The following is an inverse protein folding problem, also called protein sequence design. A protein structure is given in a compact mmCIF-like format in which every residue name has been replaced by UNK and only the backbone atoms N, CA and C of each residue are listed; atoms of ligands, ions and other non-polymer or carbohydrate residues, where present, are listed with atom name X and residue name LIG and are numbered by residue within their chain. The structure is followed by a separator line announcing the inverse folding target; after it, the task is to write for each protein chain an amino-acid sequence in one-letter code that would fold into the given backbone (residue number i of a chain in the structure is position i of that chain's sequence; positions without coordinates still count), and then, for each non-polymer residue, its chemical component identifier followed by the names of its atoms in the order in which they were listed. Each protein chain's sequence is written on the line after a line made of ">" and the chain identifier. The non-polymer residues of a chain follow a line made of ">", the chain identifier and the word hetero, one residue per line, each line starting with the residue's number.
data_IF_961910187965
#
_entry.id   IF_961910187965
#
_cell.length_a   1.000
_cell.length_b   1.000
_cell.length_c   1.000
_cell.angle_alpha   90.00
_cell.angle_beta   90.00
_cell.angle_gamma   90.00
#
_symmetry.space_group_name_H-M   'P 1'
#
loop_
_entity.id
_entity.type
_entity.pdbx_description
1 polymer ?
#
# COMPACT_ATOMS: atom_id res chain seq x y z
N UNK A 1 -46.89 -5.69 20.63
CA UNK A 1 -45.60 -5.74 21.14
C UNK A 1 -44.42 -5.30 21.95
N UNK A 2 -44.50 -6.17 22.95
CA UNK A 2 -43.13 -5.70 23.56
C UNK A 2 -41.82 -4.94 23.06
N UNK A 3 -41.73 -4.10 23.59
CA UNK A 3 -40.63 -2.97 22.69
C UNK A 3 -39.36 -4.09 23.09
N UNK A 4 -38.98 -5.11 22.72
CA UNK A 4 -37.61 -5.57 23.09
C UNK A 4 -36.28 -4.59 22.82
N UNK A 5 -35.73 -3.97 24.01
CA UNK A 5 -34.22 -3.73 23.61
C UNK A 5 -33.52 -4.08 22.91
N UNK A 6 -32.88 -4.10 21.87
CA UNK A 6 -31.49 -4.91 21.68
C UNK A 6 -30.59 -5.32 23.08
N UNK A 7 -29.70 -5.97 23.48
CA UNK A 7 -28.75 -5.86 24.31
C UNK A 7 -27.42 -4.72 24.20
N UNK A 8 -26.59 -3.97 24.90
CA UNK A 8 -26.12 -3.36 24.83
C UNK A 8 -24.11 -4.52 24.68
N UNK A 9 -24.55 -5.30 25.59
CA UNK A 9 -23.34 -6.09 24.94
C UNK A 9 -23.83 -7.68 25.13
N UNK A 10 -22.71 -8.50 23.61
CA UNK A 10 -23.66 -9.32 22.84
C UNK A 10 -22.41 -10.56 23.71
N UNK A 11 -23.17 -11.59 24.36
CA UNK A 11 -22.38 -12.22 24.93
C UNK A 11 -22.90 -14.19 24.55
N UNK A 12 -22.18 -15.21 24.59
CA UNK A 12 -22.51 -16.34 23.81
C UNK A 12 -24.20 -16.83 24.13
N UNK A 13 -24.57 -16.32 25.56
CA UNK A 13 -25.38 -17.03 26.47
C UNK A 13 -26.62 -16.43 25.98
N UNK A 14 -26.11 -15.32 25.61
CA UNK A 14 -27.38 -14.03 25.17
C UNK A 14 -27.57 -14.50 23.80
N UNK A 15 -26.59 -14.54 22.56
CA UNK A 15 -26.83 -15.05 21.20
C UNK A 15 -27.39 -16.06 21.51
N UNK A 16 -27.41 -17.49 22.49
CA UNK A 16 -28.18 -18.35 22.32
C UNK A 16 -29.27 -18.46 22.72
N UNK A 17 -30.00 -17.56 23.62
CA UNK A 17 -31.07 -17.08 24.14
C UNK A 17 -32.20 -16.40 23.73
N UNK A 18 -31.48 -16.09 22.81
CA UNK A 18 -32.01 -15.15 21.35
C UNK A 18 -32.31 -15.90 20.06
N UNK A 19 -31.52 -17.10 19.88
CA UNK A 19 -31.60 -18.32 18.56
C UNK A 19 -30.73 -17.34 17.52
N UNK A 20 -29.64 -17.16 18.01
CA UNK A 20 -28.49 -15.71 16.82
C UNK A 20 -27.60 -16.48 17.24
N UNK A 21 -26.92 -17.04 15.81
CA UNK A 21 -25.25 -17.67 16.21
C UNK A 21 -24.43 -16.46 15.37
N UNK A 22 -23.67 -16.60 16.61
CA UNK A 22 -22.43 -15.59 16.46
C UNK A 22 -21.48 -15.73 15.38
N UNK A 23 -21.25 -14.39 14.00
CA UNK A 23 -20.41 -14.12 13.47
C UNK A 23 -18.81 -13.86 13.94
N UNK A 24 -18.07 -15.39 13.27
CA UNK A 24 -16.81 -15.23 13.79
C UNK A 24 -16.08 -14.97 12.92
N UNK A 25 -15.34 -13.75 12.93
CA UNK A 25 -14.14 -12.72 12.21
C UNK A 25 -13.32 -14.12 11.77
N UNK A 26 -13.13 -13.69 9.98
CA UNK A 26 -12.14 -14.49 9.58
C UNK A 26 -11.58 -13.21 9.05
N UNK A 27 -9.94 -13.80 8.65
CA UNK A 27 -8.79 -12.89 7.84
C UNK A 27 -9.43 -12.83 6.87
N UNK A 28 -8.96 -11.76 5.93
CA UNK A 28 -9.75 -11.14 4.86
C UNK A 28 -8.24 -12.31 3.81
N UNK A 29 -8.84 -12.80 2.90
CA UNK A 29 -7.65 -13.45 1.88
C UNK A 29 -6.62 -12.42 1.31
N UNK A 30 -5.52 -11.92 0.83
CA UNK A 30 -4.76 -11.42 0.10
C UNK A 30 -5.70 -11.34 -1.49
N UNK A 31 -5.39 -10.46 -1.98
CA UNK A 31 -6.08 -10.26 -3.46
C UNK A 31 -4.58 -10.90 -3.96
N UNK A 32 -5.36 -12.04 -5.37
CA UNK A 32 -4.21 -12.89 -5.98
C UNK A 32 -3.78 -12.16 -7.45
N UNK A 33 -3.71 -10.45 -6.96
CA UNK A 33 -3.22 -9.87 -8.34
C UNK A 33 -3.52 -8.22 -8.18
N UNK A 34 -2.82 -7.67 -8.87
CA UNK A 34 -3.04 -6.10 -8.61
C UNK A 34 -3.79 -5.13 -8.99
N UNK A 35 -4.64 -5.65 -10.02
CA UNK A 35 -5.96 -5.17 -10.03
C UNK A 35 -7.62 -6.05 -9.55
N UNK A 36 -6.85 -6.60 -8.50
CA UNK A 36 -8.21 -6.74 -7.51
C UNK A 36 -8.47 -6.38 -6.26
N UNK A 37 -9.67 -6.84 -5.96
CA UNK A 37 -9.65 -6.43 -4.67
C UNK A 37 -10.57 -7.21 -3.64
N UNK A 38 -10.40 -7.05 -2.75
CA UNK A 38 -10.93 -8.52 -1.73
C UNK A 38 -12.13 -7.66 -0.91
N UNK A 39 -13.17 -8.30 -0.63
CA UNK A 39 -14.20 -7.76 -0.16
C UNK A 39 -15.11 -8.26 0.70
N UNK A 40 -15.86 -8.17 1.63
CA UNK A 40 -16.19 -8.68 2.54
C UNK A 40 -17.63 -9.12 1.99
N UNK A 41 -18.60 -10.08 2.01
CA UNK A 41 -19.66 -10.27 1.26
C UNK A 41 -20.67 -11.77 1.84
N UNK A 42 -21.07 -11.17 3.40
CA UNK A 42 -21.87 -11.90 3.81
C UNK A 42 -20.68 -12.62 4.75
N UNK A 43 -21.88 -13.47 4.93
CA UNK A 43 -21.24 -15.00 5.92
C UNK A 43 -21.56 -16.54 5.47
N UNK A 44 -20.51 -17.29 5.27
CA UNK A 44 -20.49 -17.99 5.01
C UNK A 44 -20.03 -19.46 6.82
N UNK A 45 -20.74 -21.23 6.51
CA UNK A 45 -20.35 -21.75 7.31
C UNK A 45 -19.57 -22.45 6.83
N UNK A 46 -18.23 -22.44 8.16
CA UNK A 46 -16.95 -23.63 7.64
C UNK A 46 -17.32 -24.82 8.08
N UNK A 47 -16.36 -25.42 8.18
CA UNK A 47 -16.16 -27.09 7.98
C UNK A 47 -17.01 -27.21 9.18
N UNK A 48 -16.83 -26.91 10.55
CA UNK A 48 -17.00 -27.21 11.79
C UNK A 48 -18.84 -26.69 11.99
N UNK A 49 -19.53 -26.26 11.10
CA UNK A 49 -21.13 -25.22 10.91
C UNK A 49 -20.65 -24.19 12.00
N UNK A 50 -19.22 -23.48 12.03
CA UNK A 50 -19.93 -21.78 12.60
C UNK A 50 -19.95 -20.91 11.43
N UNK A 51 -20.97 -19.79 11.43
CA UNK A 51 -20.77 -18.87 11.38
C UNK A 51 -19.26 -17.92 10.71
N UNK A 52 -18.87 -17.71 9.76
CA UNK A 52 -17.65 -16.76 9.39
C UNK A 52 -17.61 -15.92 8.58
N UNK A 53 -17.11 -15.09 8.54
CA UNK A 53 -17.00 -13.70 7.79
C UNK A 53 -16.54 -14.77 5.70
N UNK A 54 -17.63 -14.15 4.90
CA UNK A 54 -17.04 -14.63 3.59
C UNK A 54 -16.63 -13.09 3.31
N UNK A 55 -16.04 -13.76 1.96
CA UNK A 55 -15.12 -12.50 1.14
C UNK A 55 -15.33 -12.97 -0.26
N UNK A 56 -15.29 -11.82 -1.02
CA UNK A 56 -15.21 -11.76 -2.45
C UNK A 56 -14.27 -11.37 -3.45
N UNK A 57 -13.61 -11.92 -4.10
CA UNK A 57 -12.47 -10.93 -4.67
C UNK A 57 -13.31 -10.37 -6.19
N UNK A 58 -12.67 -9.66 -6.61
CA UNK A 58 -13.31 -8.91 -7.54
C UNK A 58 -12.45 -8.09 -8.54
N UNK A 59 -12.39 -7.43 -9.99
CA UNK A 59 -11.74 -6.99 -10.77
C UNK A 59 -11.78 -5.14 -10.43
N UNK A 60 -10.91 -4.92 -9.91
CA UNK A 60 -10.90 -3.24 -9.67
C UNK A 60 -11.61 -2.11 -10.60
N UNK A 61 -11.87 -2.64 -11.95
CA UNK A 61 -11.87 -1.84 -12.79
C UNK A 61 -12.54 -3.31 -13.65
N UNK A 62 -13.81 -2.58 -14.87
CA UNK A 62 -14.48 -2.51 -15.56
C UNK A 62 -14.67 -1.79 -16.90
N UNK A 63 -14.97 -2.54 -18.29
CA UNK A 63 -14.92 -1.48 -19.23
C UNK A 63 -16.68 -0.26 -18.81
N UNK A 64 -16.65 0.50 -18.90
CA UNK A 64 -17.78 2.11 -18.76
C UNK A 64 -17.96 2.67 -20.08
N UNK A 65 -18.99 3.44 -20.46
CA UNK A 65 -18.79 4.40 -20.98
C UNK A 65 -19.03 5.84 -20.00
N UNK A 66 -18.47 6.66 -20.39
CA UNK A 66 -18.30 8.13 -19.70
C UNK A 66 -19.17 9.11 -19.69
N UNK A 67 -20.07 10.08 -19.54
CA UNK A 67 -20.54 10.94 -19.73
C UNK A 67 -21.07 11.55 -21.21
N UNK A 68 -19.60 11.80 -21.86
CA UNK A 68 -19.36 11.57 -23.29
C UNK A 68 -19.66 10.99 -23.77
N UNK A 69 -19.97 9.72 -24.00
CA UNK A 69 -20.06 8.61 -24.48
C UNK A 69 -18.87 8.11 -25.23
N UNK A 70 -17.83 8.44 -24.28
CA UNK A 70 -16.58 7.41 -24.90
C UNK A 70 -16.46 5.83 -23.92
N UNK A 71 -16.45 5.13 -24.70
CA UNK A 71 -15.87 3.60 -24.23
C UNK A 71 -14.25 3.83 -23.31
N UNK A 72 -14.91 3.62 -21.84
CA UNK A 72 -13.12 3.82 -21.11
C UNK A 72 -12.72 2.37 -20.84
N UNK A 73 -11.96 1.80 -21.43
CA UNK A 73 -11.62 0.34 -20.97
C UNK A 73 -10.86 0.04 -19.87
N UNK A 74 -11.07 -1.03 -19.43
CA UNK A 74 -10.45 -2.14 -18.31
C UNK A 74 -9.34 -1.71 -18.23
N UNK A 75 -8.36 -2.00 -19.38
CA UNK A 75 -7.05 -1.81 -19.87
C UNK A 75 -6.39 -0.28 -19.34
N UNK A 76 -6.82 0.48 -19.87
CA UNK A 76 -6.84 2.00 -19.73
C UNK A 76 -6.91 2.62 -18.52
N UNK A 77 -7.70 1.86 -17.41
CA UNK A 77 -7.71 2.29 -15.99
C UNK A 77 -6.92 1.68 -15.23
N UNK A 78 -6.35 0.57 -15.86
CA UNK A 78 -5.26 -0.28 -15.05
C UNK A 78 -3.76 0.44 -15.43
N UNK A 79 -3.65 0.71 -16.77
CA UNK A 79 -2.67 1.44 -17.23
C UNK A 79 -2.49 3.06 -16.04
N UNK A 80 -4.04 3.81 -16.28
CA UNK A 80 -3.79 4.86 -15.33
C UNK A 80 -3.65 4.93 -13.79
N UNK A 81 -4.06 3.53 -13.33
CA UNK A 81 -3.63 3.51 -12.10
C UNK A 81 -2.15 3.22 -11.78
N UNK A 82 -1.71 2.19 -12.72
CA UNK A 82 -0.30 1.76 -12.52
C UNK A 82 0.54 3.20 -12.66
N UNK A 83 0.40 4.20 -13.73
CA UNK A 83 0.45 5.18 -13.73
C UNK A 83 0.69 6.34 -12.33
N UNK A 84 -0.07 6.16 -11.66
CA UNK A 84 -0.47 6.81 -10.71
C UNK A 84 0.62 6.36 -9.21
N UNK A 85 0.30 4.90 -9.18
CA UNK A 85 1.01 4.53 -8.53
C UNK A 85 2.64 4.65 -8.29
N UNK A 86 3.34 4.25 -9.82
CA UNK A 86 4.67 5.02 -10.26
C UNK A 86 5.32 6.04 -9.78
N UNK A 87 4.21 6.92 -9.93
CA UNK A 87 4.19 9.03 -9.74
C UNK A 87 4.35 9.00 -8.29
N UNK A 88 3.61 8.55 -7.57
CA UNK A 88 3.82 8.10 -6.03
C UNK A 88 4.44 7.64 -5.30
N UNK A 89 5.26 6.56 -5.88
CA UNK A 89 6.82 5.32 -6.01
C UNK A 89 7.74 6.45 -6.06
N UNK A 90 7.74 7.32 -7.08
CA UNK A 90 8.82 7.94 -7.44
C UNK A 90 9.17 9.25 -6.73
N UNK A 91 7.70 10.04 -6.26
CA UNK A 91 7.60 11.06 -5.22
C UNK A 91 8.45 10.70 -3.94
N UNK A 92 7.95 9.57 -3.47
CA UNK A 92 8.68 9.14 -2.27
C UNK A 92 9.78 9.02 -1.89
N UNK A 93 10.26 7.74 -3.14
CA UNK A 93 11.54 7.60 -3.60
C UNK A 93 12.58 8.75 -3.69
N UNK A 94 12.61 10.02 -4.42
CA UNK A 94 13.02 11.13 -4.44
C UNK A 94 13.10 11.88 -3.21
N UNK A 95 11.92 12.04 -2.29
CA UNK A 95 11.78 12.76 -1.04
C UNK A 95 12.76 11.61 -0.12
N UNK A 96 13.09 10.04 -0.15
CA UNK A 96 13.94 9.65 1.01
C UNK A 96 15.15 9.97 0.19
N UNK A 97 15.68 9.93 -1.21
CA UNK A 97 17.24 10.63 -1.65
C UNK A 97 17.07 12.32 -1.01
N UNK A 98 16.21 13.06 -1.44
CA UNK A 98 16.37 14.07 -0.88
C UNK A 98 17.02 14.05 0.86
N UNK A 99 16.67 13.66 1.52
CA UNK A 99 16.58 13.28 3.03
C UNK A 99 17.82 12.86 3.21
N UNK A 100 18.55 11.74 2.69
CA UNK A 100 19.91 11.15 2.49
C UNK A 100 20.80 12.19 2.17
N UNK A 101 21.00 13.09 0.88
CA UNK A 101 21.76 14.03 1.05
C UNK A 101 21.71 14.89 2.03
N UNK A 102 20.80 15.28 2.50
CA UNK A 102 20.92 16.44 3.13
C UNK A 102 20.99 16.18 4.60
N UNK A 103 20.87 14.72 4.98
CA UNK A 103 21.78 14.54 6.01
C UNK A 103 23.23 14.21 5.85
N UNK A 104 23.91 14.36 5.01
CA UNK A 104 25.35 14.51 4.69
C UNK A 104 26.00 15.81 4.16
N UNK A 105 24.91 16.43 3.90
CA UNK A 105 25.28 18.18 3.08
C UNK A 105 26.53 18.77 3.93
N UNK A 106 26.44 18.46 5.33
CA UNK A 106 27.15 19.05 6.69
C UNK A 106 28.89 18.65 6.21
N UNK A 107 29.12 17.36 5.48
CA UNK A 107 30.72 17.25 5.38
C UNK A 107 30.94 17.73 4.26
N UNK A 108 30.50 18.24 3.34
CA UNK A 108 30.47 19.46 2.41
C UNK A 108 31.25 20.64 2.97
N UNK A 109 30.14 21.03 3.70
CA UNK A 109 30.70 22.44 4.67
C UNK A 109 31.85 22.46 5.06
N UNK A 110 32.69 21.02 5.38
CA UNK A 110 32.97 21.12 7.12
C UNK A 110 34.50 21.00 5.82
N UNK A 111 34.67 20.34 5.08
CA UNK A 111 35.42 20.01 4.16
C UNK A 111 35.76 21.49 3.00
N UNK A 112 35.24 22.83 2.87
CA UNK A 112 35.20 23.98 2.37
C UNK A 112 35.17 24.83 3.40
N UNK A 113 35.43 24.65 5.07
CA UNK A 113 36.04 25.55 6.09
C UNK A 113 37.35 24.89 6.23
N UNK A 114 37.63 23.63 6.70
CA UNK A 114 38.70 23.03 6.04
C UNK A 114 40.01 23.65 5.46
N UNK A 115 39.37 23.90 4.30
CA UNK A 115 40.10 23.95 3.08
C UNK A 115 40.56 22.80 2.40
N UNK A 116 39.75 21.58 2.23
CA UNK A 116 40.17 20.07 2.10
C UNK A 116 39.34 19.61 1.25
N UNK A 117 39.11 18.73 0.31
CA UNK A 117 38.09 17.92 -0.35
C UNK A 117 36.74 17.17 0.59
N UNK A 118 36.28 16.93 0.33
CA UNK A 118 35.49 15.69 0.70
C UNK A 118 35.92 14.25 0.44
N UNK A 119 35.49 13.25 1.47
CA UNK A 119 36.29 12.00 0.56
C UNK A 119 35.86 11.19 -0.41
N UNK A 120 36.20 10.44 -1.43
CA UNK A 120 36.34 9.64 -2.65
C UNK A 120 35.10 9.16 -2.18
N UNK A 121 34.98 8.23 -0.89
CA UNK A 121 33.71 7.41 -0.50
C UNK A 121 32.25 8.24 -0.54
N UNK A 122 32.57 9.42 0.15
CA UNK A 122 31.41 10.29 0.61
C UNK A 122 31.07 11.19 -0.93
N UNK A 123 31.92 11.23 -1.40
CA UNK A 123 31.90 11.79 -2.95
C UNK A 123 31.06 10.56 -4.02
N UNK A 124 31.50 9.97 -4.01
CA UNK A 124 30.86 8.54 -4.63
C UNK A 124 29.30 8.15 -4.31
N UNK A 125 29.55 7.78 -2.76
CA UNK A 125 28.04 7.87 -2.05
C UNK A 125 27.05 9.13 -2.38
N UNK A 126 27.13 10.30 -2.57
CA UNK A 126 26.79 11.46 -2.90
C UNK A 126 26.20 11.11 -4.18
N UNK A 127 27.07 10.96 -4.79
CA UNK A 127 26.52 11.23 -6.70
C UNK A 127 25.71 9.68 -6.99
N UNK A 128 26.18 8.48 -6.41
CA UNK A 128 25.23 7.88 -6.19
C UNK A 128 23.41 7.92 -5.92
N UNK A 129 23.60 8.49 -4.84
CA UNK A 129 21.91 9.31 -4.14
C UNK A 129 21.63 9.99 -5.40
N UNK A 130 22.50 11.26 -6.31
CA UNK A 130 21.62 11.31 -7.26
C UNK A 130 21.19 10.73 -8.34
N UNK A 131 22.11 9.60 -8.77
CA UNK A 131 21.51 8.97 -9.82
C UNK A 131 20.74 7.64 -9.50
N UNK A 132 20.25 7.80 -8.44
CA UNK A 132 19.07 6.81 -7.86
C UNK A 132 17.54 6.99 -8.88
N UNK A 133 17.31 7.97 -9.76
CA UNK A 133 16.16 8.35 -10.57
C UNK A 133 16.83 7.70 -11.78
N UNK A 134 18.01 7.85 -12.16
CA UNK A 134 18.25 6.82 -13.55
C UNK A 134 18.45 5.38 -13.33
N UNK A 135 18.15 4.73 -12.52
CA UNK A 135 18.32 3.21 -12.32
C UNK A 135 16.79 2.50 -12.96
N UNK A 136 17.55 1.41 -13.22
CA UNK A 136 16.48 1.00 -14.53
C UNK A 136 15.04 0.43 -13.44
N UNK A 137 15.42 -0.45 -12.51
CA UNK A 137 14.11 -0.08 -11.37
C UNK A 137 13.40 0.73 -10.54
N UNK A 138 13.99 2.26 -11.24
CA UNK A 138 13.29 3.50 -10.84
C UNK A 138 11.46 3.29 -10.91
N UNK A 139 10.53 3.59 -10.41
CA UNK A 139 10.54 3.95 -8.60
C UNK A 139 10.87 2.60 -8.16
N UNK A 140 9.91 1.28 -8.52
CA UNK A 140 9.66 0.14 -7.99
C UNK A 140 10.84 -0.56 -6.86
N UNK A 141 11.92 -0.68 -8.03
CA UNK A 141 13.18 -1.37 -7.46
C UNK A 141 14.68 -0.93 -7.30
N UNK A 142 14.67 -0.02 -6.11
CA UNK A 142 15.65 1.29 -5.88
C UNK A 142 16.68 0.63 -5.14
N UNK A 143 17.97 0.14 -6.00
CA UNK A 143 18.99 -0.52 -4.71
C UNK A 143 19.83 0.87 -4.53
N UNK A 144 19.30 1.47 -3.31
CA UNK A 144 20.23 2.55 -2.44
C UNK A 144 21.68 2.18 -2.45
N UNK A 145 22.07 3.36 -2.48
CA UNK A 145 23.94 3.24 -1.70
C UNK A 145 23.87 3.24 -0.46
N UNK A 146 25.13 2.53 -0.34
CA UNK A 146 25.30 2.35 1.48
C UNK A 146 26.49 3.95 1.81
N UNK A 147 25.65 3.86 3.43
CA UNK A 147 26.50 5.36 3.46
C UNK A 147 27.81 4.63 3.95
N UNK A 148 28.84 5.48 4.03
CA UNK A 148 29.87 5.59 4.11
C UNK A 148 30.27 5.39 6.06
N UNK A 149 31.27 5.16 6.56
CA UNK A 149 31.37 4.68 7.74
C UNK A 149 32.43 6.75 8.31
#
# INVERSE_FOLDING_TARGET
>A
MPNTSLPRVWTSSICDSLGIDPVLAAPAPAASGEYKVVSRNGVVQDANGNWVEAYVERDMFADYVDEDGVTVTKTEQEQAYTATKDAEAATAARATRDGLIASCDWMAIKAFEGGTTVSTEWATYRQALRDVSAQEGFPNDIIWPTQPE
#
